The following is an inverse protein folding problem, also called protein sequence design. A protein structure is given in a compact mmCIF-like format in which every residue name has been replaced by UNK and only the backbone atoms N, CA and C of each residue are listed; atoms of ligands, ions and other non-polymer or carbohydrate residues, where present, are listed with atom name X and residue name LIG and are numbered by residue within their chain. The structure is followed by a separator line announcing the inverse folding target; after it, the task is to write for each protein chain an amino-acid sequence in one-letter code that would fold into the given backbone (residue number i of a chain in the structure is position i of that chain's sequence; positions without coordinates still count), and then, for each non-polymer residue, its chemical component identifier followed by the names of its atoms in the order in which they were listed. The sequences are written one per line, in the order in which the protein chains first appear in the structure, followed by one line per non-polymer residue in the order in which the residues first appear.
data_IF_672057949976
#
_entry.id   IF_672057949976
#
_cell.length_a   1.000
_cell.length_b   1.000
_cell.length_c   1.000
_cell.angle_alpha   90.00
_cell.angle_beta   90.00
_cell.angle_gamma   90.00
#
_symmetry.space_group_name_H-M   'P 1'
#
loop_
_entity.id
_entity.type
_entity.pdbx_description
1 polymer ?
#
# COMPACT_ATOMS: atom_id res chain seq x y z
N UNK A 1 2.12 13.87 -25.27
CA UNK A 1 3.31 13.81 -24.52
C UNK A 1 3.50 11.97 -24.46
N UNK A 2 4.72 12.00 -24.53
CA UNK A 2 5.03 10.25 -24.45
C UNK A 2 5.35 9.79 -23.32
N UNK A 3 4.54 8.93 -22.21
CA UNK A 3 4.88 8.54 -21.04
C UNK A 3 6.22 7.86 -21.58
N UNK A 4 7.36 8.12 -21.51
CA UNK A 4 8.91 7.62 -21.43
C UNK A 4 8.63 6.25 -20.26
N UNK A 5 8.72 4.60 -21.20
CA UNK A 5 8.64 3.97 -20.55
C UNK A 5 9.96 3.79 -19.34
N UNK A 6 9.30 3.29 -18.25
CA UNK A 6 10.43 2.94 -17.37
C UNK A 6 9.41 2.91 -15.84
N UNK A 7 10.45 2.25 -14.65
CA UNK A 7 10.14 2.25 -13.69
C UNK A 7 10.20 3.23 -12.56
N UNK A 8 9.91 3.65 -12.04
CA UNK A 8 9.84 4.94 -10.91
C UNK A 8 8.90 4.86 -9.42
N UNK A 9 10.19 4.89 -8.25
CA UNK A 9 9.73 5.10 -7.37
C UNK A 9 9.59 6.99 -6.68
N UNK A 10 8.34 7.22 -6.25
CA UNK A 10 7.95 8.03 -5.61
C UNK A 10 7.83 8.43 -4.14
N UNK A 11 8.26 9.32 -4.03
CA UNK A 11 7.79 9.17 -2.51
C UNK A 11 8.40 10.86 -1.67
N UNK A 12 7.26 12.18 -0.56
CA UNK A 12 7.67 12.97 -0.35
C UNK A 12 8.47 13.86 -0.97
N UNK A 13 7.61 14.18 -2.17
CA UNK A 13 8.33 15.08 -3.42
C UNK A 13 9.57 14.55 -4.46
N UNK A 14 10.28 13.59 -4.04
CA UNK A 14 11.27 13.35 -4.42
C UNK A 14 10.67 11.87 -5.39
N UNK A 15 11.76 11.59 -6.67
CA UNK A 15 11.20 10.41 -7.82
C UNK A 15 12.16 9.60 -7.99
N UNK A 16 12.99 8.40 -7.68
CA UNK A 16 13.99 8.09 -7.89
C UNK A 16 13.43 6.53 -9.36
N UNK A 17 14.22 6.43 -10.02
CA UNK A 17 14.17 6.07 -11.55
C UNK A 17 15.10 4.37 -10.60
N UNK A 18 13.98 3.32 -10.51
CA UNK A 18 14.73 2.38 -10.34
C UNK A 18 15.36 1.79 -12.53
N UNK A 19 16.28 0.70 -12.25
CA UNK A 19 17.30 0.63 -12.87
C UNK A 19 16.93 -0.72 -14.14
N UNK A 20 16.66 -1.35 -12.95
CA UNK A 20 17.05 -3.35 -12.72
C UNK A 20 15.32 -3.72 -11.49
N UNK A 21 14.62 -4.13 -12.73
CA UNK A 21 13.43 -4.76 -12.27
C UNK A 21 13.74 -6.02 -11.07
N UNK A 22 14.67 -6.53 -11.11
CA UNK A 22 15.01 -7.21 -9.59
C UNK A 22 15.48 -6.33 -7.99
N UNK A 23 15.86 -5.28 -8.74
CA UNK A 23 16.07 -4.40 -7.65
C UNK A 23 14.93 -3.86 -6.89
N UNK A 24 13.50 -3.91 -7.37
CA UNK A 24 12.69 -3.36 -6.96
C UNK A 24 12.19 -3.91 -5.74
N UNK A 25 12.45 -5.09 -4.77
CA UNK A 25 12.02 -5.00 -3.17
C UNK A 25 13.07 -4.36 -2.28
N UNK A 26 14.35 -4.58 -3.10
CA UNK A 26 15.40 -3.81 -2.19
C UNK A 26 15.36 -2.29 -2.08
N UNK A 27 14.86 -1.83 -3.06
CA UNK A 27 14.66 -0.21 -3.54
C UNK A 27 13.24 0.37 -2.61
N UNK A 28 12.00 -0.74 -2.67
CA UNK A 28 10.45 -0.43 -2.06
C UNK A 28 11.10 -0.37 -0.41
N UNK A 29 12.00 -1.37 -0.23
CA UNK A 29 12.56 -1.56 1.62
C UNK A 29 13.46 -0.44 1.54
N UNK A 30 14.19 0.17 1.36
CA UNK A 30 15.49 1.04 1.34
C UNK A 30 14.40 2.27 1.75
N UNK A 31 13.44 2.08 0.94
CA UNK A 31 12.73 4.11 1.28
C UNK A 31 11.73 3.80 2.11
N UNK A 32 10.91 2.68 2.20
CA UNK A 32 10.45 2.45 3.01
C UNK A 32 11.11 2.64 4.69
N UNK A 33 11.80 1.91 4.95
CA UNK A 33 12.71 2.28 5.84
C UNK A 33 13.05 3.62 6.32
N UNK A 34 13.72 4.78 5.31
CA UNK A 34 13.56 5.92 4.80
C UNK A 34 12.89 6.61 5.22
N UNK A 35 11.83 6.23 5.03
CA UNK A 35 10.13 7.53 5.10
C UNK A 35 9.64 6.84 6.81
N UNK A 36 9.90 5.88 7.34
CA UNK A 36 9.22 5.54 8.34
C UNK A 36 10.02 5.88 9.46
N UNK A 37 11.04 5.70 9.08
CA UNK A 37 12.56 6.13 10.34
C UNK A 37 12.43 4.90 10.85
N UNK A 38 13.91 4.75 11.52
CA UNK A 38 14.23 2.99 12.11
C UNK A 38 13.54 2.67 13.75
N UNK A 39 12.98 3.33 13.87
CA UNK A 39 12.21 3.36 15.44
C UNK A 39 10.51 3.63 15.25
N UNK A 40 10.02 3.44 13.90
CA UNK A 40 8.50 3.95 13.87
C UNK A 40 7.77 2.48 12.68
N UNK A 41 6.72 2.21 13.05
CA UNK A 41 5.69 0.68 12.26
C UNK A 41 5.13 1.60 11.63
N UNK A 42 4.98 3.09 11.19
CA UNK A 42 4.21 3.72 10.44
C UNK A 42 4.77 4.83 9.52
N UNK A 43 3.88 5.41 8.50
CA UNK A 43 4.39 6.63 7.88
C UNK A 43 3.09 7.22 7.03
N UNK A 44 2.56 7.97 7.20
CA UNK A 44 1.39 8.70 6.59
C UNK A 44 1.98 9.33 5.27
N UNK A 45 3.42 9.18 4.76
CA UNK A 45 3.81 9.31 3.56
C UNK A 45 3.82 8.16 2.46
N UNK A 46 2.87 8.26 1.40
CA UNK A 46 2.55 7.18 0.16
C UNK A 46 4.32 7.12 -0.40
N UNK A 47 4.12 5.68 -0.72
CA UNK A 47 5.33 5.23 -1.58
C UNK A 47 4.58 5.10 -2.80
N UNK A 48 4.41 5.37 -3.92
CA UNK A 48 4.24 5.45 -5.46
C UNK A 48 5.06 4.82 -6.41
N UNK A 49 5.01 3.32 -6.61
CA UNK A 49 5.60 2.55 -7.85
C UNK A 49 4.76 3.34 -8.99
N UNK A 50 5.91 3.68 -10.11
CA UNK A 50 5.13 3.89 -11.37
C UNK A 50 5.65 3.37 -12.19
N UNK A 51 4.95 2.11 -12.67
CA UNK A 51 5.37 1.33 -13.81
C UNK A 51 4.55 1.69 -15.24
N UNK A 52 5.32 2.17 -16.05
CA UNK A 52 4.76 2.54 -17.68
C UNK A 52 6.01 1.61 -18.63
N UNK A 53 4.85 0.73 -19.28
CA UNK A 53 5.45 -0.39 -20.32
C UNK A 53 4.47 -0.70 -21.69
N UNK A 54 4.53 -0.90 -22.54
CA UNK A 54 3.84 -1.14 -23.47
C UNK A 54 3.00 -2.13 -23.53
N UNK A 55 1.61 -2.50 -23.70
CA UNK A 55 1.00 -3.33 -23.63
C UNK A 55 0.36 -3.91 -22.31
N UNK A 56 0.59 -2.82 -21.04
CA UNK A 56 -0.23 -3.30 -19.51
C UNK A 56 -1.59 -2.25 -19.89
N UNK A 57 -2.40 -2.30 -18.58
CA UNK A 57 -3.16 -1.46 -18.19
C UNK A 57 -3.15 -0.99 -17.77
N UNK A 58 -4.07 0.50 -17.82
CA UNK A 58 -3.79 1.98 -17.11
C UNK A 58 -4.47 1.06 -15.87
N UNK A 59 -3.95 0.73 -14.43
CA UNK A 59 -4.41 0.35 -13.35
C UNK A 59 -3.45 0.41 -11.69
N UNK A 60 -4.46 1.28 -11.09
CA UNK A 60 -3.32 1.97 -9.83
C UNK A 60 -4.07 0.38 -8.73
N UNK A 61 -2.87 0.02 -8.36
CA UNK A 61 -3.17 -0.95 -7.15
C UNK A 61 -3.06 -0.21 -5.62
N UNK A 62 -3.55 -0.65 -4.60
CA UNK A 62 -2.84 0.11 -3.57
C UNK A 62 -2.89 -0.74 -2.59
N UNK A 63 -1.43 -1.28 -2.03
CA UNK A 63 -1.03 -1.85 -0.96
C UNK A 63 -1.44 -1.16 0.59
N UNK A 64 -2.05 -1.62 1.35
CA UNK A 64 -2.29 -1.38 2.48
C UNK A 64 -1.65 -1.74 3.57
N UNK A 65 -1.20 -0.95 4.75
CA UNK A 65 -0.83 -1.71 5.93
C UNK A 65 -1.45 -2.33 6.73
N UNK A 66 -0.46 -3.62 6.86
CA UNK A 66 -1.25 -4.86 7.74
C UNK A 66 -1.03 -4.46 9.38
N UNK A 67 -2.62 -4.22 9.84
CA UNK A 67 -2.82 -4.31 11.21
C UNK A 67 -1.61 -4.82 11.81
N UNK A 68 -0.95 -4.12 12.86
CA UNK A 68 -0.10 -4.99 14.44
C UNK A 68 -0.93 -6.54 15.13
N UNK A 69 -0.48 -7.39 15.25
CA UNK A 69 -0.74 -8.21 15.65
C UNK A 69 -1.14 -8.09 17.42
N UNK A 70 -0.69 -6.96 17.90
CA UNK A 70 -0.27 -6.36 19.45
C UNK A 70 -0.54 -5.39 19.01
N UNK A 71 -1.49 -4.33 18.65
CA UNK A 71 -1.17 -2.73 18.46
C UNK A 71 -1.58 -1.79 20.01
N UNK A 72 -0.78 -0.98 19.97
CA UNK A 72 -1.42 -0.49 20.81
C UNK A 72 -2.79 1.04 20.42
N UNK A 73 -3.48 1.30 21.10
CA UNK A 73 -4.45 2.05 21.15
C UNK A 73 -4.02 3.48 19.77
N UNK A 74 -2.95 4.14 20.25
CA UNK A 74 -2.30 4.87 18.93
C UNK A 74 -2.38 4.69 17.60
N UNK A 75 -1.28 3.53 17.94
CA UNK A 75 -1.44 2.24 16.12
C UNK A 75 -2.07 2.10 15.28
N UNK A 76 -3.51 1.59 16.32
CA UNK A 76 -5.00 1.06 15.84
C UNK A 76 -5.44 2.61 15.30
N UNK A 77 -5.25 3.89 15.94
CA UNK A 77 -5.58 5.00 15.06
C UNK A 77 -5.25 4.96 14.24
N UNK A 78 -4.11 5.12 14.09
CA UNK A 78 -2.58 5.42 12.72
C UNK A 78 -3.66 4.23 11.82
N UNK A 79 -3.67 3.33 11.95
CA UNK A 79 -3.63 2.29 11.08
C UNK A 79 -5.20 2.61 10.70
N UNK A 80 -5.67 2.97 11.34
CA UNK A 80 -7.52 3.19 10.91
C UNK A 80 -7.92 4.55 10.06
N UNK A 81 -6.96 5.52 10.24
CA UNK A 81 -6.90 6.43 9.67
C UNK A 81 -6.47 6.51 8.10
N UNK A 82 -5.24 5.65 8.08
CA UNK A 82 -4.76 5.57 6.93
C UNK A 82 -5.39 4.47 6.21
N UNK A 83 -6.03 3.44 6.72
CA UNK A 83 -6.49 2.71 5.74
C UNK A 83 -8.07 2.98 5.20
N UNK A 84 -8.81 3.70 6.17
CA UNK A 84 -10.12 4.18 5.99
C UNK A 84 -10.34 5.24 4.66
N UNK A 85 -9.19 6.15 4.56
CA UNK A 85 -8.50 7.17 3.62
C UNK A 85 -8.68 6.61 2.65
N UNK A 86 -7.91 5.23 1.69
CA UNK A 86 -8.11 4.89 0.85
C UNK A 86 -9.42 3.64 0.92
N UNK A 87 -10.42 2.72 1.50
CA UNK A 87 -11.33 2.27 1.35
C UNK A 87 -12.64 3.02 1.03
N UNK A 88 -12.39 4.37 1.60
CA UNK A 88 -14.07 5.16 1.85
C UNK A 88 -14.63 5.05 0.50
N UNK A 89 -14.00 5.26 -0.82
CA UNK A 89 -13.96 5.93 -2.02
C UNK A 89 -14.69 4.87 -2.52
N UNK A 90 -16.27 5.30 -3.15
CA UNK A 90 -17.36 4.13 -3.47
C UNK A 90 -16.48 4.32 -5.06
N UNK A 91 -15.63 4.24 -5.66
CA UNK A 91 -14.91 4.11 -7.12
C UNK A 91 -13.85 3.37 -6.94
N UNK A 92 -13.43 2.48 -5.68
CA UNK A 92 -12.66 1.50 -5.34
C UNK A 92 -13.17 -0.03 -5.52
N UNK A 93 -12.09 -0.84 -5.89
CA UNK A 93 -12.36 -2.54 -5.67
C UNK A 93 -11.83 -2.80 -4.76
N UNK A 94 -12.51 -2.79 -3.70
CA UNK A 94 -11.87 -3.96 -2.37
C UNK A 94 -11.51 -5.43 -2.82
N UNK A 95 -9.92 -5.36 -3.09
CA UNK A 95 -9.58 -6.84 -3.11
C UNK A 95 -8.52 -7.49 -1.72
N UNK A 96 -10.12 -8.17 -1.14
CA UNK A 96 -9.78 -8.76 -0.09
C UNK A 96 -9.01 -10.29 -0.08
N UNK A 97 -7.48 -9.96 0.15
CA UNK A 97 -6.86 -11.79 -0.55
C UNK A 97 -6.66 -12.25 0.83
N UNK A 98 -7.49 -13.62 1.16
CA UNK A 98 -7.59 -14.73 1.86
C UNK A 98 -6.50 -16.21 1.79
N UNK A 99 -6.60 -16.51 2.71
CA UNK A 99 -5.69 -18.08 2.65
C UNK A 99 -6.53 -18.91 3.11
N UNK A 100 -6.72 -19.93 1.78
CA UNK A 100 -8.02 -21.12 1.62
C UNK A 100 -8.79 -21.56 3.05
N UNK A 101 -7.52 -21.68 4.19
CA UNK A 101 -7.90 -22.35 5.48
C UNK A 101 -8.23 -21.29 6.45
N UNK A 102 -8.25 -19.70 6.20
CA UNK A 102 -9.07 -19.26 7.23
C UNK A 102 -10.47 -18.83 7.54
N UNK A 103 -10.74 -18.67 8.52
CA UNK A 103 -12.40 -18.25 8.61
C UNK A 103 -12.72 -16.51 8.42
N UNK A 104 -13.57 -16.34 7.35
CA UNK A 104 -14.14 -14.91 7.21
C UNK A 104 -14.90 -14.26 8.25
N UNK A 105 -15.15 -14.90 9.42
CA UNK A 105 -15.56 -14.62 10.88
C UNK A 105 -14.47 -13.67 11.75
N UNK A 106 -13.21 -14.00 11.66
CA UNK A 106 -12.16 -13.86 12.26
C UNK A 106 -11.26 -12.96 11.82
N UNK A 107 -11.11 -12.67 10.43
CA UNK A 107 -10.05 -12.10 9.30
C UNK A 107 -10.90 -10.60 9.84
N UNK A 108 -9.56 -9.51 10.17
CA UNK A 108 -9.59 -8.12 10.16
C UNK A 108 -10.24 -7.27 9.49
N UNK A 109 -9.72 -7.67 8.15
CA UNK A 109 -9.69 -7.11 6.84
C UNK A 109 -11.39 -7.08 6.23
N UNK A 110 -11.72 -8.52 6.46
CA UNK A 110 -13.06 -9.08 5.83
C UNK A 110 -14.31 -8.12 6.85
N UNK A 111 -13.70 -7.75 8.32
CA UNK A 111 -14.47 -7.01 9.11
C UNK A 111 -14.64 -5.49 8.61
N UNK A 112 -13.16 -4.86 8.49
CA UNK A 112 -13.14 -3.55 7.76
C UNK A 112 -13.98 -3.20 6.35
N UNK A 113 -14.12 -4.18 5.47
CA UNK A 113 -14.64 -4.24 4.25
C UNK A 113 -15.97 -4.04 4.22
N UNK A 114 -16.37 -4.34 5.47
CA UNK A 114 -18.40 -4.61 5.97
C UNK A 114 -18.46 -3.79 6.82
N UNK A 115 -18.04 -3.13 6.69
CA UNK A 115 -17.88 -1.63 7.97
C UNK A 115 -17.66 -0.30 6.68
N UNK A 116 -17.47 -0.48 5.71
CA UNK A 116 -17.48 0.42 4.10
C UNK A 116 -17.96 0.18 3.06
N UNK A 117 -18.33 -0.55 3.01
CA UNK A 117 -19.04 -1.71 2.16
C UNK A 117 -20.88 -2.02 2.74
N UNK A 118 -21.74 -0.64 2.60
CA UNK A 118 -22.66 -0.11 3.06
C UNK A 118 -23.61 -1.54 2.99
#
# INVERSE_FOLDING_TARGET
MLLQCGLYLQYGGNQMRILLEESIEDDIQAVTNQIAGKDKSYSDTPLTLMFHKHGVPELTIIDLPECPLVPTDKELEHFSNITISYIQSSNNILLNVLSAGSDLLTIQSARKCRQVDG
#
